data_IF_602644082024
#
_entry.id   IF_602644082024
#
_cell.length_a   1.000
_cell.length_b   1.000
_cell.length_c   1.000
_cell.angle_alpha   90.00
_cell.angle_beta   90.00
_cell.angle_gamma   90.00
#
_symmetry.space_group_name_H-M   'P 1'
#
loop_
_entity.id
_entity.type
_entity.pdbx_description
1 polymer ?
#
# COMPACT_ATOMS: atom_id res chain seq x y z
N UNK A 1 33.09 -6.38 31.34
CA UNK A 1 32.00 -6.05 31.34
C UNK A 1 31.76 -5.39 29.89
N UNK A 2 30.85 -6.45 28.98
CA UNK A 2 31.02 -6.11 27.83
C UNK A 2 29.77 -5.18 27.26
N UNK A 3 29.74 -4.09 26.73
CA UNK A 3 28.77 -3.21 26.50
C UNK A 3 27.69 -4.35 25.45
N UNK A 4 26.55 -4.43 26.07
CA UNK A 4 25.79 -5.00 24.84
C UNK A 4 25.20 -3.87 23.94
N UNK A 5 25.25 -4.10 22.51
CA UNK A 5 25.29 -3.40 21.53
C UNK A 5 23.81 -2.91 21.33
N UNK A 6 23.43 -2.23 21.08
CA UNK A 6 21.71 -1.84 21.48
C UNK A 6 21.53 -2.01 20.27
N UNK A 7 20.48 -3.23 20.56
CA UNK A 7 19.91 -3.88 18.81
C UNK A 7 19.27 -3.00 18.05
N UNK A 8 19.45 -3.11 17.03
CA UNK A 8 19.34 -1.90 16.30
C UNK A 8 17.82 -2.07 14.97
N UNK A 9 17.29 -1.40 16.29
CA UNK A 9 15.58 -1.40 15.91
C UNK A 9 15.44 -0.48 15.07
N UNK A 10 14.66 -0.57 13.73
CA UNK A 10 14.56 0.31 12.34
C UNK A 10 13.74 1.48 12.97
N UNK A 11 13.69 2.29 12.62
CA UNK A 11 13.28 3.97 12.67
C UNK A 11 11.79 3.85 13.03
N UNK A 12 11.06 3.70 14.28
CA UNK A 12 10.13 3.86 14.36
C UNK A 12 9.05 4.78 13.68
N UNK A 13 9.58 6.10 13.83
CA UNK A 13 8.56 7.21 12.57
C UNK A 13 8.39 6.82 11.30
N UNK A 14 9.79 6.08 10.56
CA UNK A 14 9.68 5.49 9.25
C UNK A 14 8.36 4.37 9.73
N UNK A 15 8.15 3.27 10.21
CA UNK A 15 7.28 2.12 10.54
C UNK A 15 5.80 3.13 10.49
N UNK A 16 5.57 4.24 11.16
CA UNK A 16 3.90 4.75 11.31
C UNK A 16 4.28 5.09 9.85
N UNK A 17 5.45 6.16 9.19
CA UNK A 17 4.44 6.79 8.07
C UNK A 17 4.61 5.10 7.07
N UNK A 18 5.61 4.27 6.93
CA UNK A 18 5.00 2.78 6.15
C UNK A 18 3.36 2.28 6.06
N UNK A 19 3.21 2.20 7.75
CA UNK A 19 1.61 1.93 7.77
C UNK A 19 0.58 2.71 7.71
N UNK A 20 0.68 4.29 8.16
CA UNK A 20 0.17 4.93 7.08
C UNK A 20 -0.39 5.24 6.22
N UNK A 21 0.38 5.41 5.10
CA UNK A 21 0.94 4.99 3.57
C UNK A 21 0.16 3.58 2.90
N UNK A 22 0.35 2.34 3.72
CA UNK A 22 -0.51 1.08 3.52
C UNK A 22 -1.88 1.21 3.67
N UNK A 23 -2.16 2.04 4.92
CA UNK A 23 -3.54 2.32 4.85
C UNK A 23 -4.57 3.12 4.37
N UNK A 24 -3.63 3.94 4.05
CA UNK A 24 -4.25 5.19 2.84
C UNK A 24 -4.49 4.64 1.44
N UNK A 25 -3.26 3.99 0.57
CA UNK A 25 -2.95 2.97 0.13
C UNK A 25 -4.33 2.27 -0.34
N UNK A 26 -4.78 1.86 0.49
CA UNK A 26 -5.69 0.72 0.92
C UNK A 26 -7.05 1.14 0.41
N UNK A 27 -7.20 2.53 1.29
CA UNK A 27 -8.80 3.15 0.90
C UNK A 27 -8.57 4.02 -0.42
N UNK A 28 -7.52 4.61 -0.97
CA UNK A 28 -7.53 4.51 -2.29
C UNK A 28 -7.70 3.72 -3.50
N UNK A 29 -7.29 2.19 -3.20
CA UNK A 29 -7.99 1.22 -3.84
C UNK A 29 -9.36 0.89 -3.62
N UNK A 30 -10.10 1.10 -2.67
CA UNK A 30 -11.24 1.13 -2.44
C UNK A 30 -12.18 1.61 -2.95
N UNK A 31 -11.59 3.18 -3.37
CA UNK A 31 -12.21 4.81 -4.19
C UNK A 31 -11.96 3.82 -5.40
N UNK A 32 -10.94 3.35 -5.97
CA UNK A 32 -10.86 3.08 -7.48
C UNK A 32 -11.68 1.76 -7.53
N UNK A 33 -12.08 0.81 -7.03
CA UNK A 33 -13.22 0.07 -7.61
C UNK A 33 -14.50 0.52 -7.43
N UNK A 34 -14.96 1.49 -6.35
CA UNK A 34 -16.09 2.46 -6.80
C UNK A 34 -16.05 2.76 -7.75
N UNK A 35 -15.10 4.26 -8.14
CA UNK A 35 -15.01 4.91 -9.46
C UNK A 35 -15.11 3.75 -10.89
N UNK A 36 -14.74 3.23 -10.55
CA UNK A 36 -14.79 1.95 -12.09
C UNK A 36 -15.96 1.56 -11.89
N UNK A 37 -16.86 1.09 -10.90
CA UNK A 37 -18.27 1.07 -10.32
C UNK A 37 -19.14 2.05 -11.04
N UNK A 38 -19.00 3.16 -10.25
CA UNK A 38 -19.97 4.40 -11.08
C UNK A 38 -19.53 4.35 -13.03
N UNK A 39 -18.37 4.14 -13.27
CA UNK A 39 -18.08 3.88 -14.98
C UNK A 39 -19.17 3.01 -15.81
N UNK A 40 -19.09 1.50 -14.98
CA UNK A 40 -20.32 0.50 -15.58
C UNK A 40 -21.19 0.85 -15.42
N UNK A 41 -22.01 1.40 -14.45
CA UNK A 41 -23.34 1.24 -13.82
C UNK A 41 -23.84 2.64 -13.47
N UNK A 42 -22.95 3.61 -14.00
CA UNK A 42 -23.45 4.91 -13.33
C UNK A 42 -23.43 5.92 -14.70
N UNK A 43 -22.59 5.53 -15.71
CA UNK A 43 -22.57 6.21 -17.06
C UNK A 43 -20.92 6.14 -17.51
N UNK A 44 -20.58 6.42 -18.53
CA UNK A 44 -19.35 6.27 -19.33
C UNK A 44 -18.74 7.08 -18.70
N UNK A 45 -19.09 8.32 -18.45
CA UNK A 45 -18.59 9.72 -18.55
C UNK A 45 -17.73 9.74 -17.06
N UNK A 46 -17.97 8.41 -16.40
CA UNK A 46 -17.23 8.48 -14.90
C UNK A 46 -16.00 7.82 -14.85
N UNK A 47 -15.82 7.01 -15.86
CA UNK A 47 -14.78 6.56 -16.34
C UNK A 47 -13.28 7.10 -16.73
N UNK A 48 -13.71 8.55 -16.57
CA UNK A 48 -12.54 9.91 -16.91
C UNK A 48 -12.14 10.36 -14.68
N UNK A 49 -13.18 10.25 -14.09
CA UNK A 49 -12.71 9.79 -12.69
C UNK A 49 -11.66 8.59 -12.45
N UNK A 50 -11.95 7.24 -12.16
CA UNK A 50 -11.59 5.95 -12.38
C UNK A 50 -9.90 6.17 -12.82
N UNK A 51 -9.78 7.10 -13.88
CA UNK A 51 -8.73 7.07 -15.20
C UNK A 51 -7.26 7.74 -14.36
N UNK A 52 -7.83 8.79 -13.97
CA UNK A 52 -7.24 10.28 -12.86
C UNK A 52 -7.46 10.01 -11.61
N UNK A 53 -7.67 8.84 -11.06
CA UNK A 53 -7.88 9.25 -9.41
C UNK A 53 -6.33 8.60 -8.92
N UNK A 54 -6.22 7.59 -10.13
CA UNK A 54 -4.58 6.43 -9.74
C UNK A 54 -3.69 7.49 -9.50
N UNK A 55 -3.45 8.24 -10.90
CA UNK A 55 -2.07 9.08 -10.36
C UNK A 55 -2.14 9.82 -9.13
N UNK A 56 -2.92 10.27 -8.01
CA UNK A 56 -2.38 10.81 -6.83
C UNK A 56 -2.15 9.70 -5.98
N UNK A 57 -2.15 8.63 -6.07
CA UNK A 57 -1.20 7.73 -4.93
C UNK A 57 -0.71 6.55 -6.22
N UNK A 58 -0.43 6.27 -7.10
CA UNK A 58 0.18 5.28 -7.51
C UNK A 58 1.86 5.01 -7.35
N UNK A 59 2.47 6.51 -7.06
CA UNK A 59 4.01 6.44 -6.28
C UNK A 59 3.91 6.00 -4.76
N UNK A 60 2.62 5.80 -3.80
CA UNK A 60 2.88 5.26 -2.61
C UNK A 60 3.48 4.26 -2.63
N UNK A 61 3.37 3.27 -3.38
CA UNK A 61 3.97 1.93 -2.98
C UNK A 61 5.64 2.17 -3.32
N UNK A 62 6.01 2.51 -4.63
CA UNK A 62 7.65 2.50 -4.51
C UNK A 62 8.35 3.55 -3.38
N UNK A 63 7.58 4.76 -2.64
CA UNK A 63 8.05 4.97 -1.40
C UNK A 63 7.91 4.06 -0.34
N UNK A 64 7.00 3.41 0.21
CA UNK A 64 6.77 2.37 1.07
C UNK A 64 8.02 1.29 0.71
N UNK A 65 7.97 1.14 -0.57
CA UNK A 65 9.52 0.19 -0.60
C UNK A 65 10.58 0.33 -0.01
N UNK A 66 10.91 2.05 -0.43
CA UNK A 66 11.82 2.61 -0.05
C UNK A 66 12.02 2.98 1.67
N UNK A 67 10.74 2.99 2.15
CA UNK A 67 10.84 3.41 3.89
C UNK A 67 11.07 1.99 4.38
N UNK A 68 10.88 0.43 3.74
CA UNK A 68 10.93 -0.37 4.30
C UNK A 68 12.68 -0.86 4.28
N UNK A 69 13.16 -0.23 3.78
CA UNK A 69 15.00 -0.22 4.93
C UNK A 69 15.10 0.89 5.90
N UNK A 70 14.80 1.94 6.11
CA UNK A 70 14.83 2.88 6.54
C UNK A 70 14.07 2.33 8.28
N UNK A 71 12.72 1.85 7.73
CA UNK A 71 11.88 1.04 9.02
C UNK A 71 13.22 -0.42 9.28
N UNK A 72 13.77 -0.69 8.64
CA UNK A 72 14.60 -2.31 8.78
C UNK A 72 13.21 -3.67 8.47
N UNK A 73 12.23 -2.74 7.51
CA UNK A 73 10.79 -4.33 7.30
C UNK A 73 11.45 -4.68 6.31
N UNK A 74 11.46 -6.20 6.43
CA UNK A 74 11.89 -7.54 5.99
C UNK A 74 10.67 -7.93 5.52
N UNK A 75 10.81 -9.16 4.47
CA UNK A 75 10.16 -10.35 4.72
C UNK A 75 9.08 -10.00 3.42
N UNK A 76 8.02 -10.24 3.61
CA UNK A 76 6.90 -9.99 2.78
C UNK A 76 6.12 -8.53 2.84
N UNK A 77 6.42 -8.07 3.71
CA UNK A 77 6.20 -6.23 3.66
C UNK A 77 7.41 -5.03 3.20
N UNK A 78 7.97 -5.89 3.11
CA UNK A 78 8.86 -5.19 1.93
C UNK A 78 8.99 -5.17 0.66
N UNK A 79 8.22 -6.19 -0.06
CA UNK A 79 8.26 -7.11 -1.28
C UNK A 79 6.46 -6.78 -1.64
N UNK A 80 5.69 -7.08 -0.82
CA UNK A 80 4.42 -6.31 -1.56
C UNK A 80 4.38 -5.27 -1.83
N UNK A 81 4.75 -3.88 -1.52
CA UNK A 81 4.71 -2.42 -2.07
C UNK A 81 5.29 -2.56 -3.56
N UNK A 82 6.41 -3.16 -3.73
CA UNK A 82 6.92 -3.12 -5.40
C UNK A 82 6.27 -4.38 -6.19
N UNK A 83 5.66 -5.16 -5.59
CA UNK A 83 4.65 -6.08 -6.37
C UNK A 83 3.27 -5.25 -6.63
N UNK A 84 2.78 -4.31 -6.25
CA UNK A 84 1.72 -3.31 -5.97
C UNK A 84 2.13 -2.12 -7.03
N UNK A 85 3.55 -1.93 -6.84
CA UNK A 85 3.35 -0.59 -7.91
C UNK A 85 3.44 -1.47 -9.56
N UNK A 86 4.32 -2.38 -9.02
CA UNK A 86 4.20 -3.47 -10.71
C UNK A 86 2.42 -3.70 -11.14
N UNK A 87 1.89 -3.96 -10.41
CA UNK A 87 0.91 -4.59 -10.89
C UNK A 87 -0.73 -3.10 -11.44
N UNK A 88 0.12 -1.52 -10.13
CA UNK A 88 -0.42 -0.59 -11.40
C UNK A 88 0.19 -0.28 -12.14
N UNK A 89 1.69 -0.47 -12.59
CA UNK A 89 1.97 0.13 -14.09
C UNK A 89 1.04 -0.99 -15.39
N UNK A 90 1.22 -2.57 -14.65
CA UNK A 90 0.44 -3.72 -15.46
C UNK A 90 -1.04 -3.00 -15.88
N UNK A 91 -1.45 -2.49 -15.07
CA UNK A 91 -3.00 -1.96 -14.74
C UNK A 91 -2.91 -0.95 -16.00
N UNK A 92 -2.02 -0.06 -15.97
CA UNK A 92 -1.78 1.12 -17.42
C UNK A 92 -1.59 0.32 -18.54
N UNK A 93 -0.90 -0.83 -18.40
CA UNK A 93 0.09 -0.93 -19.63
C UNK A 93 -1.50 -1.98 -20.26
N UNK A 94 -2.57 -2.86 -19.56
CA UNK A 94 -3.47 -3.71 -19.74
C UNK A 94 -4.84 -2.53 -20.91
N UNK A 95 -4.81 -1.17 -20.31
CA UNK A 95 -5.72 -0.85 -20.50
C UNK A 95 -5.37 0.47 -22.50
N UNK A 96 -3.60 0.64 -22.18
CA UNK A 96 -3.15 1.75 -23.20
C UNK A 96 -2.79 1.07 -24.13
N UNK A 97 -2.03 -0.65 -23.76
CA UNK A 97 -0.85 -0.95 -25.04
C UNK A 97 -2.00 -2.14 -25.31
N UNK A 98 -2.53 -3.12 -24.21
CA UNK A 98 -3.29 -4.33 -24.72
C UNK A 98 -4.63 -4.13 -24.79
N UNK A 99 -4.69 -3.13 -24.83
CA UNK A 99 -6.48 -2.45 -25.78
C UNK A 99 -7.47 -3.67 -26.41
N UNK A 100 -6.26 -4.02 -27.60
CA UNK A 100 -6.92 -4.65 -28.67
C UNK A 100 -6.85 -6.30 -28.54
N UNK A 101 -5.81 -6.51 -27.44
CA UNK A 101 -5.80 -7.98 -27.11
C UNK A 101 -6.78 -8.43 -26.09
N UNK A 102 -8.02 -8.58 -26.52
CA UNK A 102 -9.10 -8.46 -25.10
C UNK A 102 -8.90 -9.33 -24.13
N UNK A 103 -8.16 -10.78 -24.02
CA UNK A 103 -7.83 -11.10 -23.24
C UNK A 103 -6.96 -11.06 -22.46
N UNK A 104 -5.79 -10.12 -22.54
CA UNK A 104 -4.73 -9.50 -21.84
C UNK A 104 -5.37 -7.99 -21.38
N UNK A 105 -6.33 -7.05 -21.87
CA UNK A 105 -6.96 -5.93 -21.14
C UNK A 105 -7.49 -7.03 -20.25
N UNK A 106 -8.18 -7.94 -20.53
CA UNK A 106 -9.29 -8.60 -19.17
C UNK A 106 -8.47 -8.81 -17.72
N UNK A 107 -7.33 -8.68 -17.68
CA UNK A 107 -5.85 -9.26 -17.25
C UNK A 107 -6.38 -7.95 -16.25
N UNK A 108 -6.72 -6.77 -16.87
CA UNK A 108 -6.71 -5.60 -15.65
C UNK A 108 -7.64 -5.96 -14.72
N UNK A 109 -8.77 -6.85 -14.57
CA UNK A 109 -9.76 -6.65 -13.13
C UNK A 109 -9.51 -8.13 -12.34
N UNK A 110 -8.32 -8.75 -12.87
CA UNK A 110 -7.79 -9.46 -12.26
C UNK A 110 -6.91 -8.83 -11.57
N UNK A 111 -5.36 -8.11 -11.88
CA UNK A 111 -4.88 -7.22 -11.55
C UNK A 111 -5.49 -6.29 -10.15
N UNK A 112 -6.84 -5.54 -10.36
CA UNK A 112 -7.22 -4.94 -9.53
C UNK A 112 -7.84 -5.87 -8.33
N UNK A 113 -8.15 -7.20 -8.03
CA UNK A 113 -8.30 -7.98 -7.24
C UNK A 113 -6.77 -8.60 -6.45
N UNK A 114 -5.64 -8.49 -7.03
CA UNK A 114 -4.64 -8.61 -6.96
C UNK A 114 -3.82 -7.49 -6.17
N UNK A 115 -4.34 -6.14 -6.18
CA UNK A 115 -4.02 -4.97 -5.84
C UNK A 115 -5.09 -4.55 -4.59
N UNK A 116 -6.08 -5.09 -4.42
CA UNK A 116 -7.03 -4.66 -3.41
C UNK A 116 -6.16 -5.82 -1.97
N UNK A 117 -6.43 -7.38 -2.38
CA UNK A 117 -5.77 -7.72 -1.62
C UNK A 117 -4.05 -7.35 -1.22
N UNK A 118 -3.06 -7.06 -1.84
CA UNK A 118 -1.89 -6.91 -1.30
C UNK A 118 -2.02 -5.58 -0.64
N UNK A 119 -2.92 -4.83 -1.07
CA UNK A 119 -2.85 -3.38 0.05
C UNK A 119 -3.73 -3.73 1.57
N UNK A 120 -4.94 -4.46 1.54
CA UNK A 120 -5.84 -4.91 2.50
C UNK A 120 -4.36 -6.01 3.36
N UNK A 121 -3.85 -6.50 2.93
CA UNK A 121 -2.53 -7.26 3.77
C UNK A 121 -1.66 -6.59 4.38
N UNK A 122 -0.90 -5.60 3.69
CA UNK A 122 0.21 -4.52 3.75
C UNK A 122 -0.45 -3.51 5.08
N UNK A 123 -1.86 -3.14 4.92
CA UNK A 123 -2.55 -2.43 5.84
C UNK A 123 -2.78 -3.13 7.05
N UNK A 124 -3.22 -4.23 7.00
CA UNK A 124 -3.62 -5.29 8.32
C UNK A 124 -2.30 -5.58 8.65
N UNK A 125 -1.21 -6.05 8.19
CA UNK A 125 0.04 -6.61 8.90
C UNK A 125 0.91 -5.52 9.80
N UNK A 126 0.48 -4.45 8.85
CA UNK A 126 1.35 -3.11 9.55
C UNK A 126 0.72 -2.31 10.46
N UNK A 127 -0.38 -1.71 10.68
CA UNK A 127 -1.52 -1.26 11.58
C UNK A 127 -0.84 -0.88 12.93
N UNK A 128 -0.25 -2.17 13.96
CA UNK A 128 0.25 -2.21 15.12
C UNK A 128 1.08 -1.44 15.10
N UNK A 129 1.69 -0.42 13.93
CA UNK A 129 3.13 0.35 14.38
C UNK A 129 2.17 1.79 14.53
N UNK A 130 0.60 1.90 14.05
CA UNK A 130 0.02 3.06 14.05
C UNK A 130 -0.59 3.56 15.49
N UNK A 131 -0.25 2.47 16.51
CA UNK A 131 -1.32 2.46 18.06
C UNK A 131 0.03 2.67 18.81
N UNK A 132 -0.45 3.81 20.01
CA UNK A 132 0.88 4.10 20.72
C UNK A 132 1.25 2.46 21.78
N UNK A 133 2.64 2.16 21.73
CA UNK A 133 2.48 0.79 22.68
C UNK A 133 1.95 1.58 23.97
N UNK A 134 1.09 0.78 25.13
CA UNK A 134 0.94 1.13 26.02
C UNK A 134 1.71 1.08 27.10
N UNK A 135 2.57 0.47 26.67
CA UNK A 135 4.61 0.63 27.48
C UNK A 135 5.11 2.18 27.59
N UNK A 136 4.22 2.85 26.38
CA UNK A 136 5.09 4.41 26.62
C UNK A 136 3.82 5.00 26.95
N UNK A 137 3.73 5.28 28.14
CA UNK A 137 2.54 5.61 29.03
C UNK A 137 3.75 5.95 30.44
N UNK A 138 3.57 7.08 30.52
CA UNK A 138 4.79 7.45 31.68
C UNK A 138 4.57 6.80 32.94
N UNK A 139 3.39 6.43 32.90
CA UNK A 139 2.91 5.43 34.42
C UNK A 139 3.70 4.03 34.25
N UNK A 140 4.05 3.31 33.36
CA UNK A 140 4.98 2.43 33.22
C UNK A 140 6.23 2.46 33.75
N UNK A 141 6.92 3.72 33.51
CA UNK A 141 8.19 4.11 34.12
C UNK A 141 9.04 4.74 35.82
N UNK A 142 6.92 4.51 35.93
CA UNK A 142 7.26 4.09 38.07
C UNK A 142 7.70 3.08 38.65
N UNK A 143 7.75 2.05 38.15
CA UNK A 143 7.40 0.78 38.53
C UNK A 143 8.35 -0.44 38.30
N UNK A 144 9.75 0.72 37.95
CA UNK A 144 11.00 -0.39 37.45
C UNK A 144 11.96 0.33 38.06
#
# INVERSE_FOLDING_TARGET
MGSAKPSAEGNRYVRVLYAFLAVVTFVCIVIQVFLAGLGTFAGSENWAMHAKFVNYFEFAPPIMFLLSFGGRIRGTLRWIPLALFLLISFQHMSVRVFSDIGWLAAFHTIAALLLFWGAMHTANRSKAWLLPRLTDSPAGKLQA
#
